data_IF_386396114770
#
_entry.id   IF_386396114770
#
_cell.length_a   1.000
_cell.length_b   1.000
_cell.length_c   1.000
_cell.angle_alpha   90.00
_cell.angle_beta   90.00
_cell.angle_gamma   90.00
#
_symmetry.space_group_name_H-M   'P 1'
#
loop_
_entity.id
_entity.type
_entity.pdbx_description
1 polymer ?
#
# COMPACT_ATOMS: atom_id res chain seq x y z
N UNK A 1 -7.79 -5.91 5.30
CA UNK A 1 -7.25 -6.07 3.61
C UNK A 1 -8.11 -7.46 3.74
N UNK A 2 -7.92 -8.32 4.79
CA UNK A 2 -8.84 -9.60 4.53
C UNK A 2 -10.01 -9.83 4.56
N UNK A 3 -10.59 -8.97 5.53
CA UNK A 3 -11.85 -8.87 5.45
C UNK A 3 -12.87 -9.19 4.08
N UNK A 4 -12.22 -8.16 3.32
CA UNK A 4 -13.01 -8.01 2.12
C UNK A 4 -12.96 -8.95 0.77
N UNK A 5 -11.30 -9.47 1.26
CA UNK A 5 -11.26 -10.77 0.22
C UNK A 5 -12.11 -12.12 0.54
N UNK A 6 -12.15 -12.35 1.84
CA UNK A 6 -12.28 -13.42 2.62
C UNK A 6 -14.42 -13.60 2.88
N UNK A 7 -15.19 -12.79 3.01
CA UNK A 7 -16.29 -12.20 2.76
C UNK A 7 -16.88 -11.15 2.32
N UNK A 8 -16.43 -11.41 1.08
CA UNK A 8 -17.20 -10.56 -0.05
C UNK A 8 -18.88 -10.83 -0.30
N UNK A 9 -19.33 -11.89 -0.32
CA UNK A 9 -20.89 -11.90 0.17
C UNK A 9 -21.55 -11.36 1.22
N UNK A 10 -21.15 -11.26 2.43
CA UNK A 10 -21.26 -10.43 2.90
C UNK A 10 -21.14 -9.15 2.92
N UNK A 11 -20.27 -8.29 2.62
CA UNK A 11 -19.64 -7.17 2.46
C UNK A 11 -21.37 -6.69 1.06
N UNK A 12 -21.22 -7.24 0.19
CA UNK A 12 -22.32 -7.46 -0.56
C UNK A 12 -24.09 -7.21 0.14
N UNK A 13 -24.34 -8.65 0.79
CA UNK A 13 -25.72 -8.59 1.33
C UNK A 13 -25.73 -7.20 2.34
N UNK A 14 -24.67 -6.67 3.04
CA UNK A 14 -24.95 -5.67 3.86
C UNK A 14 -24.63 -3.82 3.07
N UNK A 15 -24.69 -4.38 1.60
CA UNK A 15 -24.21 -3.14 0.93
C UNK A 15 -23.21 -2.20 1.20
N UNK A 16 -22.32 -2.85 2.11
CA UNK A 16 -20.91 -2.31 2.27
C UNK A 16 -20.12 -2.16 1.00
N UNK A 17 -19.39 -0.76 0.58
CA UNK A 17 -18.36 -0.84 -0.39
C UNK A 17 -16.75 -1.06 0.63
N UNK A 18 -16.40 -2.38 -0.08
CA UNK A 18 -14.88 -2.54 0.55
C UNK A 18 -14.08 -1.37 0.65
N UNK A 19 -13.04 -1.15 1.51
CA UNK A 19 -12.30 0.15 1.46
C UNK A 19 -11.21 -0.06 0.43
N UNK A 20 -11.28 0.92 -0.76
CA UNK A 20 -9.90 0.97 -1.73
C UNK A 20 -8.77 1.29 -1.64
N UNK A 21 -8.39 2.00 -1.26
CA UNK A 21 -7.18 2.75 -0.22
C UNK A 21 -6.63 2.50 0.80
N UNK A 22 -5.91 2.23 1.25
CA UNK A 22 -5.10 2.59 2.83
C UNK A 22 -3.66 3.37 2.61
N UNK A 23 -3.93 4.31 3.05
CA UNK A 23 -2.97 5.32 3.67
C UNK A 23 -2.29 5.03 5.19
N UNK A 24 -0.44 4.41 4.51
CA UNK A 24 -0.11 4.26 6.10
C UNK A 24 1.01 5.47 6.22
N UNK A 25 1.04 6.29 7.32
CA UNK A 25 1.90 7.30 7.71
C UNK A 25 2.39 7.26 9.10
N UNK A 26 3.81 7.78 9.22
CA UNK A 26 4.31 7.70 10.32
C UNK A 26 5.76 8.12 10.32
N UNK A 27 6.74 8.06 11.54
CA UNK A 27 7.72 9.06 11.55
C UNK A 27 8.74 7.51 10.06
N UNK A 28 10.14 7.96 9.38
CA UNK A 28 10.75 7.59 8.83
C UNK A 28 11.16 5.90 9.97
N UNK A 29 11.72 4.75 9.43
CA UNK A 29 12.41 3.61 9.82
C UNK A 29 11.56 2.81 10.76
N UNK A 30 10.20 3.01 10.96
CA UNK A 30 9.17 2.16 11.10
C UNK A 30 8.97 1.40 10.71
N UNK A 31 9.08 0.67 9.32
CA UNK A 31 8.79 -0.63 8.67
C UNK A 31 8.12 -0.59 7.66
N UNK A 32 7.00 0.82 7.43
CA UNK A 32 5.88 0.66 6.73
C UNK A 32 5.63 0.00 5.18
N UNK A 33 6.96 -0.09 4.48
CA UNK A 33 6.82 -1.04 3.70
C UNK A 33 7.39 -2.26 4.01
N UNK A 34 7.65 -2.96 4.78
CA UNK A 34 7.80 -4.03 5.39
C UNK A 34 6.46 -4.78 5.66
N UNK A 35 5.53 -3.79 6.43
CA UNK A 35 4.37 -4.15 6.83
C UNK A 35 3.41 -4.06 5.77
N UNK A 36 3.73 -3.63 4.53
CA UNK A 36 2.76 -4.07 3.63
C UNK A 36 2.70 -4.90 2.51
N UNK A 37 4.43 -5.49 2.84
CA UNK A 37 4.93 -6.82 2.14
C UNK A 37 4.06 -8.08 2.97
N UNK A 38 4.36 -7.55 4.10
CA UNK A 38 4.03 -8.92 5.56
C UNK A 38 2.55 -8.89 4.61
N UNK A 39 1.66 -8.52 5.08
CA UNK A 39 0.30 -7.93 4.99
C UNK A 39 0.07 -8.71 3.23
N UNK A 40 0.53 -8.71 2.08
CA UNK A 40 0.13 -9.40 0.72
C UNK A 40 0.54 -10.96 1.30
N UNK A 41 1.53 -11.03 1.81
CA UNK A 41 2.27 -12.41 1.97
C UNK A 41 0.83 -12.90 2.71
N UNK A 42 0.34 -12.92 4.11
CA UNK A 42 -0.30 -13.28 5.13
C UNK A 42 -2.00 -13.49 4.33
N UNK A 43 -2.18 -12.00 3.12
CA UNK A 43 -3.33 -12.48 2.29
C UNK A 43 -3.08 -12.85 1.41
N UNK A 44 -1.76 -13.82 1.02
CA UNK A 44 -1.55 -14.87 0.01
C UNK A 44 -2.12 -14.19 -1.32
N UNK A 45 -1.56 -12.45 -1.35
CA UNK A 45 -2.43 -11.64 -2.55
C UNK A 45 -1.13 -11.57 -3.03
N UNK A 46 -1.37 -11.34 -4.58
CA UNK A 46 0.14 -10.63 -5.70
C UNK A 46 0.12 -9.13 -4.96
N UNK A 47 1.68 -8.84 -5.11
CA UNK A 47 2.33 -7.65 -4.69
C UNK A 47 2.64 -6.95 -5.75
N UNK A 48 2.37 -5.76 -5.96
CA UNK A 48 3.13 -4.82 -6.76
C UNK A 48 3.59 -3.57 -5.86
N UNK A 49 4.84 -3.48 -5.67
CA UNK A 49 5.63 -2.40 -5.07
C UNK A 49 5.65 -1.31 -6.14
N UNK A 50 5.55 -0.31 -5.89
CA UNK A 50 6.31 1.20 -6.90
C UNK A 50 6.55 2.29 -5.87
N UNK A 51 7.86 2.86 -6.14
CA UNK A 51 8.18 3.78 -5.20
C UNK A 51 8.12 5.13 -5.73
N UNK A 52 7.58 6.33 -5.13
CA UNK A 52 7.12 7.36 -5.83
C UNK A 52 7.84 7.85 -7.17
N UNK A 53 9.29 7.92 -6.84
CA UNK A 53 10.71 8.60 -7.85
C UNK A 53 10.27 7.69 -9.57
N UNK A 54 10.10 6.43 -8.88
CA UNK A 54 10.24 5.54 -10.04
C UNK A 54 8.73 5.66 -11.10
N UNK A 55 7.95 6.45 -10.87
CA UNK A 55 6.85 7.39 -11.87
C UNK A 55 7.14 8.27 -12.39
N UNK A 56 8.20 8.26 -11.86
CA UNK A 56 8.95 9.76 -12.80
C UNK A 56 9.70 9.64 -13.82
N UNK A 57 10.69 9.01 -13.54
CA UNK A 57 11.85 8.43 -14.31
C UNK A 57 11.89 7.69 -15.79
N UNK A 58 10.97 7.36 -16.19
CA UNK A 58 10.77 6.72 -17.65
C UNK A 58 9.78 7.91 -18.22
N UNK A 59 10.50 8.91 -19.13
CA UNK A 59 9.79 9.98 -19.81
C UNK A 59 9.21 10.80 -19.50
N UNK A 60 9.23 11.88 -19.98
CA UNK A 60 8.10 13.07 -19.68
C UNK A 60 6.86 12.87 -20.82
N UNK A 61 5.59 12.49 -20.37
CA UNK A 61 4.76 11.55 -21.12
C UNK A 61 4.17 9.79 -21.05
N UNK A 62 5.61 9.14 -20.66
CA UNK A 62 5.32 7.71 -19.95
C UNK A 62 4.56 7.44 -19.07
N UNK A 63 5.05 8.24 -18.23
CA UNK A 63 4.87 8.38 -16.73
C UNK A 63 3.09 7.79 -16.29
N UNK A 64 2.50 8.68 -17.01
CA UNK A 64 0.92 8.13 -17.07
C UNK A 64 0.14 6.57 -17.60
N UNK A 65 0.69 6.65 -18.64
CA UNK A 65 0.49 5.17 -19.71
C UNK A 65 1.01 4.02 -18.70
N UNK A 66 2.57 4.64 -17.66
CA UNK A 66 2.68 3.42 -16.45
C UNK A 66 2.07 3.25 -15.39
N UNK A 67 1.04 4.39 -15.03
CA UNK A 67 0.10 4.30 -14.25
C UNK A 67 -1.23 3.28 -14.46
N UNK A 68 -1.56 3.77 -15.70
CA UNK A 68 -2.90 3.06 -16.25
C UNK A 68 -2.76 1.63 -16.76
N UNK A 69 -1.12 1.42 -17.22
CA UNK A 69 -0.95 -0.15 -17.28
C UNK A 69 -0.77 -0.80 -16.05
N UNK A 70 0.01 -0.32 -14.80
CA UNK A 70 0.17 -1.11 -13.40
C UNK A 70 -1.06 -1.05 -13.13
N UNK A 71 -2.25 -0.46 -13.07
CA UNK A 71 -3.30 -1.21 -12.64
C UNK A 71 -3.96 -1.99 -13.55
N UNK A 72 -4.15 -2.09 -14.77
CA UNK A 72 -4.51 -3.17 -15.89
C UNK A 72 -3.75 -4.48 -15.53
N UNK A 73 -2.93 -4.61 -15.01
CA UNK A 73 -1.46 -5.59 -14.82
C UNK A 73 -2.16 -6.15 -13.61
N UNK A 74 -2.34 -5.51 -12.84
CA UNK A 74 -3.14 -5.81 -10.97
C UNK A 74 -4.52 -6.13 -11.34
N UNK A 75 -5.39 -5.81 -12.08
CA UNK A 75 -6.55 -6.43 -12.50
C UNK A 75 -6.71 -7.46 -12.82
N UNK A 76 -5.46 -7.78 -14.01
CA UNK A 76 -5.39 -8.93 -14.37
C UNK A 76 -5.24 -10.18 -13.86
N UNK A 77 -4.16 -10.06 -12.89
CA UNK A 77 -3.63 -10.26 -11.79
C UNK A 77 -4.34 -10.32 -10.21
N UNK A 78 -5.37 -10.00 -10.25
CA UNK A 78 -5.94 -10.40 -9.26
C UNK A 78 -6.08 -11.73 -8.50
N UNK A 79 -6.23 -11.47 -6.96
CA UNK A 79 -6.34 -10.46 -6.02
C UNK A 79 -4.82 -9.85 -5.92
N UNK A 80 -5.08 -8.53 -5.70
CA UNK A 80 -3.26 -8.04 -6.01
C UNK A 80 -3.82 -6.91 -4.99
N UNK A 81 -2.02 -6.04 -4.49
CA UNK A 81 -2.56 -5.10 -3.25
C UNK A 81 -1.10 -4.12 -3.80
N UNK A 82 -1.62 -3.82 -4.68
CA UNK A 82 -0.33 -1.85 -5.10
C UNK A 82 -0.10 -1.58 -3.94
N UNK A 83 1.43 -1.42 -3.61
CA UNK A 83 2.17 -0.66 -2.65
C UNK A 83 2.90 0.70 -3.51
N UNK A 84 2.53 1.75 -3.22
CA UNK A 84 3.15 2.62 -3.31
C UNK A 84 3.74 3.72 -2.28
N UNK A 85 5.54 3.69 -2.34
CA UNK A 85 6.53 4.09 -1.56
C UNK A 85 6.41 5.34 -1.69
N UNK A 86 6.75 6.47 -0.87
CA UNK A 86 7.50 7.95 -1.03
C UNK A 86 5.72 8.48 -1.66
N UNK A 87 4.48 8.08 -1.41
CA UNK A 87 4.03 8.99 -2.25
C UNK A 87 3.69 10.44 -2.42
N UNK A 88 4.41 11.14 -1.14
CA UNK A 88 4.92 12.36 -0.93
C UNK A 88 5.90 13.20 -2.19
N UNK A 89 6.55 12.29 -2.17
CA UNK A 89 7.49 12.73 -3.42
C UNK A 89 6.82 12.87 -5.10
N UNK A 90 5.58 11.94 -5.02
CA UNK A 90 4.91 12.65 -6.21
C UNK A 90 3.93 14.38 -5.92
N UNK A 91 3.79 14.60 -4.41
CA UNK A 91 2.51 15.94 -3.88
C UNK A 91 3.84 16.96 -4.13
N UNK A 92 4.97 16.79 -3.68
CA UNK A 92 5.97 17.87 -3.08
C UNK A 92 5.71 18.86 -4.46
N UNK A 93 5.99 18.36 -5.76
CA UNK A 93 6.17 19.14 -6.78
C UNK A 93 4.94 19.89 -7.28
N UNK A 94 3.54 20.19 -6.93
CA UNK A 94 2.85 20.83 -7.01
C UNK A 94 3.18 22.42 -6.83
N UNK A 95 3.77 22.62 -5.96
CA UNK A 95 4.30 24.44 -5.55
C UNK A 95 5.04 24.80 -7.06
N UNK A 96 5.29 24.00 -8.10
CA UNK A 96 6.10 24.59 -9.25
C UNK A 96 5.25 24.55 -10.31
N UNK A 97 4.38 25.68 -11.46
CA UNK A 97 3.09 25.44 -11.77
C UNK A 97 3.05 23.97 -12.90
N UNK A 98 2.27 23.40 -13.17
CA UNK A 98 1.37 22.32 -14.43
C UNK A 98 2.84 21.23 -14.41
N UNK A 99 3.57 20.67 -13.38
CA UNK A 99 4.57 19.61 -13.69
C UNK A 99 4.31 18.46 -13.72
N UNK A 100 5.11 17.55 -14.53
CA UNK A 100 5.01 16.31 -14.49
C UNK A 100 4.38 15.65 -13.42
N UNK A 101 4.63 15.74 -12.19
CA UNK A 101 3.91 15.44 -11.06
C UNK A 101 2.44 15.25 -10.82
N UNK A 102 1.85 16.53 -11.13
CA UNK A 102 0.15 16.62 -10.97
C UNK A 102 -0.65 15.84 -12.15
N UNK A 103 -0.08 15.84 -13.06
CA UNK A 103 -0.50 14.93 -14.25
C UNK A 103 -0.62 13.23 -13.67
N UNK A 104 0.81 13.06 -13.51
CA UNK A 104 0.52 11.46 -12.88
C UNK A 104 -0.35 11.38 -11.76
N UNK A 105 -0.62 12.19 -11.23
CA UNK A 105 -1.12 12.42 -9.73
C UNK A 105 -2.61 12.34 -10.05
N UNK A 106 -2.89 13.12 -10.87
CA UNK A 106 -4.27 12.88 -11.18
C UNK A 106 -4.84 11.72 -12.20
N UNK A 107 -3.76 11.24 -13.43
CA UNK A 107 -4.24 9.53 -13.72
C UNK A 107 -4.29 8.49 -12.45
N UNK A 108 -3.39 8.42 -11.68
CA UNK A 108 -3.27 7.74 -10.51
C UNK A 108 -4.78 7.80 -9.72
N UNK A 109 -5.39 9.16 -9.55
CA UNK A 109 -6.62 9.37 -8.99
C UNK A 109 -7.93 8.59 -9.72
N UNK A 110 -7.76 9.06 -11.06
CA UNK A 110 -8.61 8.54 -12.07
C UNK A 110 -8.77 6.87 -12.15
N UNK A 111 -7.41 6.42 -12.31
CA UNK A 111 -7.40 4.78 -11.54
C UNK A 111 -8.25 4.42 -10.81
N UNK A 112 -8.06 4.96 -9.53
CA UNK A 112 -8.81 4.41 -8.55
C UNK A 112 -10.25 4.90 -8.06
N UNK A 113 -10.43 5.60 -8.86
CA UNK A 113 -11.59 6.29 -9.13
C UNK A 113 -12.80 5.01 -9.90
N UNK A 114 -12.04 5.08 -10.91
CA UNK A 114 -12.18 3.74 -11.96
C UNK A 114 -12.23 2.59 -11.80
N UNK A 115 -11.67 2.29 -10.27
CA UNK A 115 -11.68 0.55 -10.05
C UNK A 115 -12.90 0.41 -9.46
N UNK A 116 -13.71 -0.17 -10.71
CA UNK A 116 -14.61 -0.78 -9.89
C UNK A 116 -15.30 -1.75 -8.58
N UNK A 117 -15.74 -2.52 -7.86
CA UNK A 117 -15.82 -2.49 -6.99
C UNK A 117 -15.71 -4.45 -7.41
N UNK A 118 -15.79 -4.93 -8.43
CA UNK A 118 -15.48 -6.41 -8.53
C UNK A 118 -14.29 -7.07 -8.53
N UNK A 119 -13.36 -6.18 -8.75
CA UNK A 119 -12.11 -6.89 -8.36
C UNK A 119 -11.03 -6.27 -7.18
N UNK A 120 -10.65 -7.75 -6.59
CA UNK A 120 -10.29 -7.65 -5.13
C UNK A 120 -8.88 -7.06 -5.07
N UNK A 121 -8.87 -5.88 -6.02
CA UNK A 121 -7.39 -4.82 -5.98
C UNK A 121 -7.04 -4.12 -4.67
N UNK A 122 -6.33 -3.67 -4.00
CA UNK A 122 -6.19 -3.29 -2.73
C UNK A 122 -5.01 -2.01 -2.96
N UNK A 123 -5.06 -0.50 -3.07
CA UNK A 123 -4.23 0.24 -3.04
C UNK A 123 -3.82 0.61 -1.76
N UNK A 124 -2.53 0.53 -1.38
CA UNK A 124 -2.10 0.64 0.10
C UNK A 124 -0.85 2.20 -0.58
N UNK A 125 -0.91 2.77 0.44
CA UNK A 125 0.17 4.21 0.16
C UNK A 125 0.81 3.85 1.03
N UNK A 126 2.56 4.47 1.24
CA UNK A 126 3.37 5.02 2.19
C UNK A 126 3.69 6.52 2.10
N UNK A 127 3.93 6.84 3.30
CA UNK A 127 4.51 8.48 3.28
C UNK A 127 5.35 8.91 4.84
N UNK A 128 5.94 9.50 4.43
CA UNK A 128 6.31 10.27 5.76
C UNK A 128 6.43 11.25 6.24
N UNK A 129 5.49 12.00 5.34
CA UNK A 129 5.00 13.57 5.19
C UNK A 129 3.69 13.64 4.89
N UNK A 130 2.81 13.12 5.72
CA UNK A 130 1.29 13.53 5.49
C UNK A 130 0.87 15.02 5.56
N UNK A 131 1.75 15.78 5.76
CA UNK A 131 1.42 17.16 5.50
C UNK A 131 1.45 17.51 3.72
N UNK A 132 2.11 16.85 3.23
CA UNK A 132 2.74 17.12 1.67
C UNK A 132 1.38 16.76 0.72
N UNK A 133 0.66 15.48 1.48
CA UNK A 133 -0.28 14.40 0.68
C UNK A 133 -1.41 15.27 0.38
N UNK A 134 -1.49 15.54 -0.85
CA UNK A 134 -2.46 16.06 -1.67
C UNK A 134 -4.07 15.36 -1.19
N UNK A 135 -5.08 16.11 -0.76
CA UNK A 135 -6.02 16.46 0.00
C UNK A 135 -6.97 15.52 -0.81
N UNK A 136 -6.72 15.61 -2.18
CA UNK A 136 -7.68 14.75 -3.06
C UNK A 136 -7.39 13.41 -3.14
N UNK A 137 -6.19 13.17 -2.44
CA UNK A 137 -6.16 11.31 -2.54
C UNK A 137 -6.84 10.93 -0.79
N UNK A 138 -7.22 11.60 0.05
CA UNK A 138 -7.71 11.49 1.24
C UNK A 138 -9.28 11.52 1.42
N UNK A 139 -9.60 11.90 0.19
CA UNK A 139 -11.21 12.13 0.00
C UNK A 139 -12.07 10.59 0.14
N UNK A 140 -13.22 10.11 0.12
CA UNK A 140 -13.68 9.00 0.28
C UNK A 140 -14.22 8.37 -1.10
N UNK A 141 -13.97 7.25 -1.20
CA UNK A 141 -13.76 5.96 -1.87
C UNK A 141 -12.49 6.29 -2.95
N UNK A 142 -11.46 6.83 -2.27
CA UNK A 142 -9.67 6.66 -2.28
C UNK A 142 -8.86 6.29 -1.37
N UNK A 143 -8.11 6.73 -0.49
CA UNK A 143 -7.72 6.61 0.75
C UNK A 143 -8.79 6.65 1.96
N UNK A 144 -9.86 5.56 2.04
CA UNK A 144 -10.29 6.03 2.81
C UNK A 144 -10.21 5.25 4.16
N UNK A 145 -9.21 5.20 4.30
CA UNK A 145 -8.24 4.19 5.85
C UNK A 145 -6.93 4.93 5.62
N UNK A 146 -6.95 5.84 6.85
CA UNK A 146 -5.35 6.39 7.13
C UNK A 146 -4.73 5.45 8.14
N UNK A 147 -3.87 5.23 8.42
CA UNK A 147 -3.66 4.33 9.49
C UNK A 147 -2.07 4.68 10.16
N UNK A 148 -1.79 5.45 11.40
CA UNK A 148 -0.55 5.93 11.93
C UNK A 148 0.31 4.63 12.30
N UNK A 149 1.25 4.31 11.70
CA UNK A 149 2.56 3.69 12.28
C UNK A 149 3.42 4.40 13.07
N UNK A 150 2.95 3.62 14.44
CA UNK A 150 4.02 4.52 15.65
C UNK A 150 5.06 4.04 15.44
N UNK A 151 5.83 4.33 16.23
CA UNK A 151 7.24 4.21 17.12
C UNK A 151 6.80 2.59 17.87
N UNK A 152 7.34 1.89 17.62
CA UNK A 152 7.34 0.54 18.67
C UNK A 152 8.05 0.69 20.25
N UNK A 153 6.68 0.06 20.80
CA UNK A 153 6.48 0.28 22.15
C UNK A 153 7.43 -0.94 22.83
N UNK A 154 7.62 -1.08 24.26
CA UNK A 154 8.60 -1.89 24.69
C UNK A 154 8.70 -3.22 24.32
N UNK A 155 7.84 -3.86 24.01
CA UNK A 155 7.07 -4.73 23.73
C UNK A 155 7.58 -5.46 22.36
N UNK A 156 7.63 -4.65 21.19
CA UNK A 156 7.78 -4.71 19.94
C UNK A 156 9.34 -4.47 19.96
N UNK A 157 9.76 -3.91 20.58
CA UNK A 157 11.16 -2.91 20.63
C UNK A 157 12.21 -4.80 20.83
N UNK A 158 11.62 -5.19 21.84
CA UNK A 158 12.40 -6.24 22.41
C UNK A 158 12.25 -7.34 20.85
N UNK A 159 11.05 -7.74 20.49
CA UNK A 159 10.56 -8.41 19.27
C UNK A 159 11.83 -8.08 18.36
N UNK A 160 11.94 -6.80 18.37
CA UNK A 160 12.71 -6.34 16.84
C UNK A 160 14.18 -6.67 17.37
N UNK A 161 14.47 -6.50 18.18
CA UNK A 161 16.34 -6.86 18.81
C UNK A 161 16.25 -8.58 18.31
N UNK A 162 15.45 -8.84 19.11
CA UNK A 162 15.49 -10.83 18.53
C UNK A 162 15.32 -11.14 17.75
N UNK A 163 14.31 -10.26 16.54
CA UNK A 163 14.49 -10.76 15.01
C UNK A 163 15.96 -10.34 14.35
N UNK A 164 16.61 -9.13 14.72
CA UNK A 164 17.70 -8.92 14.20
C UNK A 164 18.72 -9.50 14.75
N UNK A 165 19.08 -10.05 16.18
CA UNK A 165 19.73 -11.14 17.02
C UNK A 165 19.86 -12.62 16.56
N UNK A 166 18.83 -12.92 15.98
CA UNK A 166 18.37 -14.38 15.50
C UNK A 166 19.71 -15.16 15.11
N UNK A 167 20.03 -14.17 13.88
CA UNK A 167 21.88 -14.58 13.33
C UNK A 167 22.70 -14.34 13.88
N UNK A 168 22.62 -14.03 15.79
CA UNK A 168 23.99 -13.35 15.83
C UNK A 168 24.75 -14.10 17.44
N UNK A 169 25.48 -14.69 16.99
CA UNK A 169 26.08 -15.36 18.53
C UNK A 169 25.84 -14.11 19.79
N UNK A 170 25.04 -14.10 20.57
CA UNK A 170 24.81 -13.48 21.79
C UNK A 170 25.65 -14.26 23.25
N UNK A 171 26.52 -13.39 23.62
CA UNK A 171 27.04 -13.92 24.95
C UNK A 171 25.73 -13.76 25.90
N UNK A 172 25.91 -14.54 27.23
CA UNK A 172 25.01 -14.91 28.01
C UNK A 172 24.65 -13.44 29.42
N UNK A 173 25.53 -12.45 28.77
CA UNK A 173 25.56 -11.30 29.59
C UNK A 173 24.87 -10.31 28.66
N UNK A 174 24.24 -10.60 27.68
CA UNK A 174 23.38 -9.75 26.51
C UNK A 174 21.33 -9.95 27.34
N UNK A 175 21.11 -8.95 27.40
CA UNK A 175 19.83 -9.05 27.72
C UNK A 175 18.98 -8.06 26.93
N UNK A 176 18.87 -8.78 26.15
CA UNK A 176 17.63 -7.90 25.19
C UNK A 176 16.48 -6.96 25.60
N UNK A 177 15.74 -7.45 26.96
CA UNK A 177 14.61 -6.71 27.37
C UNK A 177 15.20 -5.37 27.93
N UNK A 178 16.84 -5.47 28.64
CA UNK A 178 17.05 -4.31 29.21
C UNK A 178 17.26 -3.06 27.81
N UNK A 179 17.71 -3.60 27.25
CA UNK A 179 17.81 -2.60 25.84
C UNK A 179 16.69 -2.48 24.99
N UNK A 180 15.51 -3.19 24.95
CA UNK A 180 14.10 -2.63 24.67
C UNK A 180 13.93 -1.49 25.87
N UNK A 181 14.48 -1.76 26.83
CA UNK A 181 13.64 -0.37 27.89
C UNK A 181 14.44 0.69 27.49
N UNK A 182 15.69 -0.03 27.56
CA UNK A 182 16.90 1.90 27.52
C UNK A 182 16.45 2.60 25.74
N UNK A 183 15.61 1.89 24.97
CA UNK A 183 15.92 2.45 23.54
C UNK A 183 14.46 2.83 23.65
N UNK A 184 13.87 3.87 23.90
CA UNK A 184 12.80 4.33 24.65
C UNK A 184 12.96 5.30 23.37
N UNK A 185 12.33 5.78 22.26
CA UNK A 185 12.34 6.61 20.97
C UNK A 185 12.50 5.88 19.97
N UNK A 186 13.13 4.59 20.01
CA UNK A 186 13.95 3.83 18.42
C UNK A 186 12.83 3.76 17.77
N UNK A 187 13.59 3.75 16.52
CA UNK A 187 12.73 3.51 15.03
C UNK A 187 12.93 1.65 15.23
N UNK A 188 12.71 0.88 14.40
CA UNK A 188 13.03 -0.57 14.03
C UNK A 188 14.04 -0.06 12.94
N UNK A 189 14.37 0.62 12.72
CA UNK A 189 15.39 0.68 11.44
C UNK A 189 16.89 0.96 12.94
N UNK A 190 16.49 2.10 13.59
CA UNK A 190 17.46 2.71 14.60
C UNK A 190 18.14 1.15 15.93
N UNK A 191 16.89 0.28 15.66
CA UNK A 191 17.25 -0.87 16.29
C UNK A 191 17.62 -2.15 15.82
N UNK A 192 18.27 -1.88 14.37
CA UNK A 192 18.40 -2.64 13.65
C UNK A 192 20.28 -2.60 13.20
N UNK A 193 20.23 -1.02 13.66
CA UNK A 193 21.73 -0.02 13.75
C UNK A 193 21.67 -0.30 14.66
N UNK A 194 21.35 -0.51 16.29
CA UNK A 194 21.90 -0.85 16.69
C UNK A 194 22.74 -2.37 17.30
N UNK A 195 21.87 -3.49 16.97
CA UNK A 195 22.15 -4.73 16.61
C UNK A 195 23.58 -4.75 15.53
N UNK A 196 23.43 -4.06 14.47
CA UNK A 196 24.68 -4.08 13.51
C UNK A 196 25.86 -3.43 13.90
N UNK A 197 25.74 -2.45 14.85
CA UNK A 197 26.95 -1.82 15.31
C UNK A 197 27.78 -2.47 16.49
N UNK A 198 26.73 -2.97 17.06
CA UNK A 198 27.31 -4.15 18.24
C UNK A 198 28.19 -5.43 17.61
N UNK A 199 27.60 -5.74 16.71
CA UNK A 199 28.17 -6.78 16.04
C UNK A 199 29.75 -6.62 15.19
N UNK A 200 29.54 -5.57 14.52
CA UNK A 200 31.36 -4.88 14.27
C UNK A 200 31.59 -4.11 15.49
N UNK A 201 31.37 -4.01 16.32
CA UNK A 201 31.72 -3.64 17.81
C UNK A 201 32.83 -4.62 18.24
N UNK A 202 32.13 -6.01 17.93
CA UNK A 202 33.17 -7.31 18.40
C UNK A 202 34.02 -7.62 17.37
N UNK A 203 33.67 -7.49 15.99
CA UNK A 203 34.71 -7.97 14.90
C UNK A 203 35.75 -6.66 15.24
N UNK A 204 35.78 -5.57 15.44
CA UNK A 204 36.51 -4.62 15.76
C UNK A 204 37.53 -5.00 16.87
N UNK A 205 36.99 -5.72 17.95
CA UNK A 205 37.96 -6.20 18.76
C UNK A 205 38.38 -7.12 18.55
N UNK A 206 38.10 -8.04 17.70
CA UNK A 206 38.76 -9.67 17.45
C UNK A 206 37.76 -10.09 16.01
N UNK A 207 38.81 -10.17 14.91
CA UNK A 207 38.33 -10.79 14.19
C UNK A 207 37.83 -12.18 13.80
N UNK A 208 38.34 -12.87 15.32
CA UNK A 208 38.00 -14.67 15.80
C UNK A 208 36.77 -14.47 16.82
N UNK A 209 36.38 -13.02 17.01
CA UNK A 209 35.08 -13.15 18.13
C UNK A 209 33.52 -13.70 17.44
N UNK A 210 33.47 -14.71 18.34
CA UNK A 210 32.13 -15.90 18.54
C UNK A 210 31.01 -15.26 19.18
N UNK A 211 31.50 -14.30 20.00
CA UNK A 211 29.76 -13.64 20.45
C UNK A 211 30.06 -12.20 20.22
N UNK A 212 28.87 -11.73 20.75
CA UNK A 212 28.49 -10.42 21.26
C UNK A 212 28.48 -10.28 21.79
N UNK A 213 29.10 -9.84 22.81
CA UNK A 213 28.56 -9.12 24.54
C UNK A 213 28.41 -8.38 24.89
N UNK A 214 28.00 -7.65 26.09
CA UNK A 214 26.96 -6.62 26.61
C UNK A 214 28.04 -5.22 26.42
N UNK A 215 28.96 -5.17 26.39
CA UNK A 215 29.94 -3.85 26.33
C UNK A 215 29.88 -3.79 24.88
N UNK A 216 29.26 -4.52 23.66
CA UNK A 216 29.69 -3.92 22.36
C UNK A 216 27.88 -3.05 21.91
N UNK A 217 26.99 -3.66 22.80
CA UNK A 217 25.67 -2.74 22.66
C UNK A 217 26.00 -2.24 23.77
N UNK A 218 26.68 -1.67 24.87
CA UNK A 218 26.84 -0.49 25.39
C UNK A 218 27.41 0.77 24.85
N UNK A 219 28.33 0.00 24.24
CA UNK A 219 29.16 0.90 22.55
C UNK A 219 28.89 1.62 22.03
N UNK A 220 27.55 0.85 20.63
CA UNK A 220 26.86 1.08 20.29
C UNK A 220 25.15 1.99 20.97
N UNK A 221 25.38 1.97 21.80
CA UNK A 221 24.18 2.93 22.47
C UNK A 221 25.10 4.44 22.34
N UNK A 222 26.27 4.59 22.60
CA UNK A 222 26.79 5.74 22.38
C UNK A 222 26.54 5.97 21.25
N UNK A 223 26.64 5.35 20.21
CA UNK A 223 27.04 5.94 18.62
C UNK A 223 25.58 6.13 18.28
N UNK A 224 24.31 5.19 18.30
CA UNK A 224 23.33 5.10 17.49
C UNK A 224 22.64 5.72 18.60
N UNK A 225 21.97 7.01 18.39
CA UNK A 225 20.84 7.70 18.69
C UNK A 225 19.41 7.97 17.89
N UNK A 226 18.23 8.22 18.85
CA UNK A 226 16.94 7.98 17.98
C UNK A 226 17.07 9.54 17.33
N UNK A 227 17.18 9.69 15.74
CA UNK A 227 16.92 10.20 14.98
C UNK A 227 15.64 10.92 14.92
N UNK A 228 14.33 10.42 15.34
CA UNK A 228 12.69 11.19 15.34
C UNK A 228 12.62 11.95 16.24
N UNK A 229 12.91 13.22 16.54
CA UNK A 229 12.63 14.33 17.43
C UNK A 229 11.25 14.32 18.10
N UNK A 230 11.01 14.16 19.26
CA UNK A 230 9.70 14.47 19.99
C UNK A 230 8.97 15.35 19.31
N UNK A 231 9.16 16.44 18.51
CA UNK A 231 8.52 17.49 17.74
C UNK A 231 7.61 16.62 16.42
N UNK A 232 8.93 16.02 15.79
CA UNK A 232 8.12 14.93 15.17
C UNK A 232 7.23 14.24 15.85
N UNK A 233 7.38 13.78 16.43
CA UNK A 233 6.39 12.47 17.01
C UNK A 233 4.94 13.20 17.75
N UNK A 234 5.00 14.66 17.92
CA UNK A 234 4.28 15.59 18.11
C UNK A 234 2.97 15.47 17.20
N UNK A 235 3.85 15.86 16.23
CA UNK A 235 3.10 16.17 14.87
C UNK A 235 2.32 15.09 14.10
N UNK A 236 2.88 14.10 14.41
CA UNK A 236 1.61 12.75 13.78
C UNK A 236 0.99 12.59 14.56
N UNK A 237 0.65 12.97 15.78
CA UNK A 237 0.04 12.44 17.05
C UNK A 237 -1.03 13.37 16.38
N UNK A 238 -0.60 14.64 16.49
CA UNK A 238 -1.99 15.83 15.60
C UNK A 238 -2.48 15.84 14.82
N UNK A 239 -1.36 15.04 13.52
CA UNK A 239 -2.36 14.64 12.48
C UNK A 239 -3.07 13.72 12.63
N UNK A 240 -2.97 13.05 13.26
CA UNK A 240 -3.99 11.93 13.89
C UNK A 240 -5.20 12.58 14.52
N UNK A 241 -5.17 12.95 15.43
CA UNK A 241 -5.95 13.77 16.29
C UNK A 241 -7.36 14.39 14.81
N UNK A 242 -6.29 15.57 14.01
CA UNK A 242 -7.06 15.75 13.24
C UNK A 242 -7.72 15.29 12.38
N UNK A 243 -7.13 14.56 11.84
CA UNK A 243 -7.82 13.26 10.78
C UNK A 243 -8.66 12.63 11.08
N UNK A 244 -8.71 11.59 12.46
CA UNK A 244 -9.69 11.34 13.33
C UNK A 244 -10.84 11.75 14.20
N UNK A 245 -10.68 13.16 13.88
CA UNK A 245 -11.92 14.30 14.42
C UNK A 245 -12.75 14.68 13.38
N UNK A 246 -13.14 13.19 13.00
CA UNK A 246 -14.26 13.70 11.76
C UNK A 246 -15.64 13.81 13.33
N UNK A 247 -16.15 14.69 13.44
CA UNK A 247 -17.21 15.14 14.23
C UNK A 247 -18.08 13.83 14.62
N UNK A 248 -18.72 13.83 16.03
CA UNK A 248 -19.21 12.80 16.31
C UNK A 248 -21.12 12.79 15.73
N UNK A 249 -21.12 13.96 14.71
CA UNK A 249 -22.92 13.81 14.73
C UNK A 249 -22.59 13.36 13.50
N UNK A 250 -22.31 12.72 12.46
CA UNK A 250 -22.65 12.42 11.29
C UNK A 250 -23.27 11.11 11.26
N UNK A 251 -23.67 10.62 12.45
CA UNK A 251 -24.24 9.50 12.40
C UNK A 251 -26.12 9.70 13.36
N UNK A 252 -26.65 10.34 12.65
CA UNK A 252 -27.66 10.56 12.97
C UNK A 252 -29.04 11.21 12.08
N UNK A 253 -28.82 9.41 11.59
CA UNK A 253 -30.15 9.15 11.05
C UNK A 253 -31.17 8.69 12.06
N UNK A 254 -31.64 9.13 12.37
CA UNK A 254 -32.83 9.25 13.49
C UNK A 254 -33.73 10.23 13.28
N UNK A 255 -34.65 9.62 11.70
CA UNK A 255 -35.40 10.15 11.10
C UNK A 255 -36.73 9.30 12.18
N UNK A 256 -37.52 10.10 13.15
CA UNK A 256 -38.61 9.92 12.93
C UNK A 256 -39.84 9.37 12.40
N UNK A 257 -40.06 8.28 12.25
CA UNK A 257 -41.54 8.02 11.31
C UNK A 257 -42.59 7.61 11.60
N UNK A 258 -43.08 9.27 11.47
CA UNK A 258 -44.57 9.76 12.07
C UNK A 258 -45.44 8.69 11.71
N UNK A 259 -46.13 8.12 12.43
CA UNK A 259 -47.29 6.84 12.07
C UNK A 259 -48.58 7.15 11.33
N UNK A 260 -48.74 8.17 10.81
CA UNK A 260 -50.13 8.97 11.02
C UNK A 260 -50.31 9.29 9.35
N UNK A 261 -49.44 8.96 8.49
CA UNK A 261 -49.70 8.85 6.83
C UNK A 261 -50.85 7.56 6.44
N UNK A 262 -51.98 8.07 6.11
CA UNK A 262 -53.34 7.05 5.91
C UNK A 262 -53.17 7.63 4.09
N UNK A 263 -53.30 6.65 3.99
CA UNK A 263 -53.40 5.99 2.46
C UNK A 263 -55.39 7.09 2.18
N UNK A 264 -54.94 7.40 0.72
CA UNK A 264 -56.05 7.46 -0.21
C UNK A 264 -55.47 7.15 -1.92
N UNK A 265 -55.54 6.36 -2.52
CA UNK A 265 -57.09 6.13 -2.69
C UNK A 265 -57.46 6.93 -3.86
N UNK A 266 -57.08 6.20 -5.47
CA UNK A 266 -57.55 6.95 -6.28
C UNK A 266 -57.06 6.37 -7.74
N UNK A 267 -58.61 5.45 -8.08
CA UNK A 267 -58.84 5.02 -9.32
C UNK A 267 -58.32 5.82 -10.12
N UNK A 268 -58.00 4.91 -11.48
CA UNK A 268 -58.63 5.47 -13.12
C UNK A 268 -57.61 5.06 -14.29
N UNK A 269 -59.24 4.73 -14.46
CA UNK A 269 -59.18 3.31 -15.91
C UNK A 269 -57.93 4.03 -16.92
N UNK A 270 -57.75 3.11 -17.83
CA UNK A 270 -57.83 2.61 -19.29
C UNK A 270 -57.68 2.91 -20.47
N UNK A 271 -57.00 2.85 -21.10
CA UNK A 271 -57.32 2.55 -23.13
C UNK A 271 -56.30 2.14 -23.81
N UNK A 272 -56.32 1.42 -24.50
CA UNK A 272 -55.19 0.91 -25.87
C UNK A 272 -55.12 2.01 -27.11
N UNK A 273 -54.17 1.46 -27.48
CA UNK A 273 -53.20 2.47 -29.06
C UNK A 273 -52.58 1.73 -29.22
N UNK A 274 -53.26 1.07 -30.37
CA UNK A 274 -51.89 0.28 -31.31
C UNK A 274 -51.49 1.12 -32.25
N UNK A 275 -49.83 0.82 -33.23
CA UNK A 275 -49.78 1.30 -34.50
C UNK A 275 -48.16 0.99 -33.93
N UNK A 276 -47.19 0.87 -35.20
CA UNK A 276 -46.74 0.14 -36.31
C UNK A 276 -46.12 0.84 -37.20
N UNK A 277 -45.48 0.23 -38.00
CA UNK A 277 -44.60 0.86 -39.38
C UNK A 277 -43.47 0.95 -38.59
N UNK A 278 -42.19 0.80 -39.47
CA UNK A 278 -41.53 -0.11 -40.64
C UNK A 278 -40.89 0.91 -41.11
N UNK A 279 -39.47 0.31 -41.84
CA UNK A 279 -38.71 0.91 -42.89
C UNK A 279 -37.24 1.82 -42.34
N UNK A 280 -36.28 1.26 -43.08
CA UNK A 280 -35.38 0.44 -43.91
C UNK A 280 -34.56 1.35 -44.81
N UNK A 281 -34.07 0.65 -45.09
CA UNK A 281 -32.55 1.14 -45.77
C UNK A 281 -31.88 2.15 -46.17
N UNK A 282 -30.31 1.72 -46.37
CA UNK A 282 -29.72 1.63 -46.78
C UNK A 282 -28.39 2.10 -47.68
N UNK A 283 -27.10 1.92 -47.74
CA UNK A 283 -26.64 2.18 -48.85
C UNK A 283 -25.54 3.48 -48.53
N UNK A 284 -24.39 3.67 -49.11
CA UNK A 284 -22.99 2.76 -49.57
C UNK A 284 -22.32 3.60 -49.95
N UNK A 285 -20.47 2.99 -50.06
CA UNK A 285 -19.80 4.15 -51.18
C UNK A 285 -18.95 5.20 -49.83
N UNK A 286 -17.24 4.99 -50.55
CA UNK A 286 -17.00 4.07 -51.51
C UNK A 286 -15.33 4.74 -50.81
N UNK A 287 -14.21 4.44 -51.34
CA UNK A 287 -12.63 5.24 -50.58
C UNK A 287 -11.18 4.47 -50.96
N UNK A 288 -10.96 3.78 -52.10
CA UNK A 288 -9.49 3.55 -52.46
C UNK A 288 -8.79 4.47 -51.99
N UNK A 289 -6.89 3.90 -51.53
CA UNK A 289 -6.34 4.28 -51.66
C UNK A 289 -4.93 3.28 -51.29
N UNK A 290 -4.24 3.06 -52.09
CA UNK A 290 -3.21 2.37 -51.80
C UNK A 290 -1.95 3.04 -51.15
N UNK A 291 -0.52 3.32 -50.34
CA UNK A 291 0.11 2.20 -51.25
C UNK A 291 1.51 2.61 -49.91
N UNK A 292 2.49 1.07 -50.30
CA UNK A 292 3.60 1.34 -49.73
C UNK A 292 3.97 -0.70 -49.13
N UNK A 293 4.81 -0.75 -49.86
CA UNK A 293 5.30 -1.50 -49.71
C UNK A 293 6.72 -2.48 -48.61
N UNK A 294 7.14 -2.95 -48.42
CA UNK A 294 8.07 -3.51 -47.81
C UNK A 294 8.66 -5.05 -46.93
N UNK A 295 8.85 -5.79 -48.14
CA UNK A 295 8.96 -7.30 -47.70
C UNK A 295 10.10 -7.27 -46.91
N UNK A 296 10.37 -8.46 -46.23
CA UNK A 296 10.84 -9.43 -45.28
C UNK A 296 10.82 -10.52 -44.94
N UNK A 297 10.98 -11.88 -45.34
CA UNK A 297 11.27 -12.81 -45.11
C UNK A 297 11.82 -13.20 -43.57
N UNK A 298 11.37 -14.44 -42.57
CA UNK A 298 10.92 -16.06 -43.01
C UNK A 298 12.63 -16.16 -42.96
N UNK A 299 13.08 -17.32 -42.10
CA UNK A 299 12.78 -17.84 -40.83
C UNK A 299 13.49 -18.37 -40.60
N UNK A 300 13.96 -19.55 -39.35
CA UNK A 300 14.55 -20.56 -38.74
C UNK A 300 15.74 -21.05 -38.77
N UNK A 301 15.91 -21.35 -37.04
CA UNK A 301 17.15 -22.02 -36.95
C UNK A 301 17.92 -22.66 -35.84
N UNK A 302 17.04 -23.68 -35.14
CA UNK A 302 16.84 -24.29 -33.45
C UNK A 302 18.16 -24.80 -32.93
N UNK A 303 18.06 -24.21 -32.04
CA UNK A 303 19.37 -25.59 -31.21
C UNK A 303 19.90 -24.66 -30.17
N UNK A 304 20.61 -25.38 -28.72
CA UNK A 304 19.92 -26.55 -28.03
C UNK A 304 21.02 -26.52 -26.87
N UNK A 305 20.09 -26.29 -25.15
CA UNK A 305 21.45 -26.74 -24.78
C UNK A 305 20.94 -26.51 -22.94
N UNK A 306 20.16 -27.55 -22.63
CA UNK A 306 19.80 -27.53 -21.41
C UNK A 306 20.88 -27.89 -20.20
N UNK A 307 20.86 -27.79 -19.35
CA UNK A 307 20.37 -28.12 -17.88
C UNK A 307 21.20 -27.12 -16.63
N UNK A 308 20.13 -27.38 -15.22
CA UNK A 308 20.56 -26.63 -14.43
C UNK A 308 19.25 -26.57 -13.53
N UNK A 309 18.79 -27.37 -12.80
CA UNK A 309 17.67 -27.79 -11.69
C UNK A 309 18.63 -27.23 -9.86
N UNK A 310 17.72 -27.67 -9.07
CA UNK A 310 18.01 -27.44 -7.49
C UNK A 310 18.18 -26.06 -7.28
N UNK A 311 17.92 -25.70 -6.00
CA UNK A 311 17.33 -26.08 -5.06
C UNK A 311 16.27 -25.45 -4.09
N UNK A 312 14.82 -25.98 -4.14
CA UNK A 312 13.86 -25.83 -3.16
C UNK A 312 13.87 -25.86 -1.56
N UNK A 313 14.64 -24.56 -0.65
CA UNK A 313 14.33 -24.83 0.23
C UNK A 313 12.99 -25.00 1.30
N UNK A 314 12.41 -25.63 1.84
CA UNK A 314 11.32 -25.70 2.39
C UNK A 314 10.78 -25.62 3.72
N UNK A 315 10.80 -24.18 4.60
CA UNK A 315 9.79 -23.82 5.74
C UNK A 315 9.27 -22.89 5.98
N UNK A 316 7.50 -23.20 5.28
CA UNK A 316 6.84 -22.56 5.72
C UNK A 316 6.52 -23.66 7.05
N UNK A 317 6.09 -22.72 8.17
CA UNK A 317 6.29 -23.42 9.57
C UNK A 317 5.65 -22.88 10.47
N UNK A 318 4.63 -22.20 11.16
CA UNK A 318 4.48 -21.67 12.26
C UNK A 318 4.67 -20.38 12.69
N UNK A 319 3.60 -19.61 12.33
CA UNK A 319 3.98 -17.89 13.22
C UNK A 319 2.13 -18.15 13.36
N UNK A 320 1.91 -18.66 14.97
CA UNK A 320 0.64 -18.44 15.43
C UNK A 320 0.46 -16.66 15.70
N UNK A 321 -1.28 -16.86 15.34
CA UNK A 321 -1.86 -15.76 15.90
C UNK A 321 -1.21 -14.79 16.74
N UNK A 322 -1.40 -13.53 16.28
CA UNK A 322 -1.82 -12.38 16.91
C UNK A 322 -2.91 -11.29 15.90
N UNK A 323 -3.92 -11.42 16.92
CA UNK A 323 -5.09 -10.80 16.16
C UNK A 323 -5.15 -9.67 16.08
N UNK A 324 -5.44 -8.29 15.09
CA UNK A 324 -5.50 -7.04 14.79
C UNK A 324 -7.20 -6.81 14.17
#
# INVERSE_FOLDING_TARGET
VQWPLQHAHAFARMGIRPPRGVLLYGPPGCSKTLAAKALAAEARTNFIAVKGPELFSKYVGESERAVASLFQKARAAAPTIIFFDEVDALAARRGGGGGVGARVLSQLLIEMDGMRALKAVLVVAATNRPDLVDAALLRPGRFDRLIHVRLPDTQARCEILKIHTRRTPLAEDVSLGEYAEATHGYSGAELAALCREAALAALHESDAATHVHRRHFDGALAIVRPRTSARALAFFDEYERRTTAVPAGAHAFGGSVDPDDKGDGGELEGELGVSGADNDGGESEGGVACIGEGEGEGGDGNGGGRQGADEADPLEGRITSLSL
#
